data_IF_004482782854
#
_entry.id   IF_004482782854
#
_cell.length_a   1.000
_cell.length_b   1.000
_cell.length_c   1.000
_cell.angle_alpha   90.00
_cell.angle_beta   90.00
_cell.angle_gamma   90.00
#
_symmetry.space_group_name_H-M   'P 1'
#
loop_
_entity.id
_entity.type
_entity.pdbx_description
1 polymer ?
#
# COMPACT_ATOMS: atom_id res chain seq x y z
N UNK A 1 -9.81 -30.71 -20.24
CA UNK A 1 -9.95 -31.44 -21.63
C UNK A 1 -8.45 -32.38 -22.12
N UNK A 2 -8.36 -32.83 -22.39
CA UNK A 2 -7.74 -34.34 -23.28
C UNK A 2 -6.91 -33.07 -24.14
N UNK A 3 -5.91 -32.33 -23.84
CA UNK A 3 -5.04 -32.18 -25.03
C UNK A 3 -4.73 -33.07 -26.73
N UNK A 4 -4.55 -34.27 -26.15
CA UNK A 4 -3.84 -35.12 -27.00
C UNK A 4 -4.88 -35.12 -27.99
N UNK A 5 -4.18 -34.28 -29.30
CA UNK A 5 -5.34 -34.73 -30.77
C UNK A 5 -5.74 -33.51 -30.87
N UNK A 6 -6.33 -32.56 -29.96
CA UNK A 6 -7.08 -30.71 -30.32
C UNK A 6 -5.78 -30.04 -31.34
N UNK A 7 -5.90 -29.13 -32.35
CA UNK A 7 -5.40 -28.32 -32.70
C UNK A 7 -5.00 -27.23 -31.52
N UNK A 8 -4.23 -26.40 -31.69
CA UNK A 8 -3.30 -24.87 -31.20
C UNK A 8 -4.62 -24.01 -31.09
N UNK A 9 -5.46 -23.57 -32.18
CA UNK A 9 -6.03 -22.72 -32.31
C UNK A 9 -7.19 -23.80 -31.38
N UNK A 10 -8.20 -24.30 -31.43
CA UNK A 10 -9.36 -25.10 -30.63
C UNK A 10 -9.14 -24.83 -29.28
N UNK A 11 -7.56 -24.77 -28.81
CA UNK A 11 -7.35 -24.45 -27.48
C UNK A 11 -7.16 -23.20 -26.46
N UNK A 12 -6.10 -22.51 -27.66
CA UNK A 12 -6.10 -21.23 -27.29
C UNK A 12 -6.28 -19.87 -28.05
N UNK A 13 -7.44 -20.48 -29.15
CA UNK A 13 -7.85 -19.43 -30.02
C UNK A 13 -7.50 -17.95 -30.28
N UNK A 14 -6.28 -17.89 -30.76
CA UNK A 14 -4.97 -16.91 -30.41
C UNK A 14 -4.44 -16.89 -31.81
N UNK A 15 -5.01 -15.91 -32.82
CA UNK A 15 -3.94 -16.15 -34.00
C UNK A 15 -2.64 -15.94 -33.88
N UNK A 16 -2.25 -15.11 -33.31
CA UNK A 16 -0.54 -14.66 -32.73
C UNK A 16 -0.02 -16.31 -32.63
N UNK A 17 -0.62 -17.32 -31.93
CA UNK A 17 0.06 -18.49 -31.64
C UNK A 17 0.03 -19.73 -32.90
N UNK A 18 -1.35 -19.47 -33.17
CA UNK A 18 -1.17 -20.15 -34.87
C UNK A 18 -0.06 -19.89 -36.05
N UNK A 19 0.04 -18.41 -35.98
CA UNK A 19 0.98 -17.78 -36.94
C UNK A 19 2.40 -18.08 -36.32
N UNK A 20 2.99 -18.51 -35.11
CA UNK A 20 3.78 -18.86 -34.82
C UNK A 20 4.40 -20.40 -35.01
N UNK A 21 3.35 -20.95 -34.86
CA UNK A 21 3.62 -22.09 -34.79
C UNK A 21 3.81 -23.22 -36.71
N UNK A 22 2.91 -22.12 -37.56
CA UNK A 22 3.18 -22.25 -39.28
C UNK A 22 4.75 -21.54 -39.49
N UNK A 23 4.52 -20.78 -38.82
CA UNK A 23 5.87 -19.98 -38.82
C UNK A 23 7.59 -20.90 -38.36
N UNK A 24 6.90 -21.29 -37.52
CA UNK A 24 8.01 -22.01 -36.97
C UNK A 24 8.49 -23.23 -37.95
N UNK A 25 7.12 -24.32 -38.08
CA UNK A 25 7.38 -25.24 -39.25
C UNK A 25 8.22 -24.86 -40.35
N UNK A 26 7.41 -23.76 -40.73
CA UNK A 26 8.12 -23.10 -42.46
C UNK A 26 9.71 -22.91 -42.37
N UNK A 27 10.18 -21.63 -41.77
CA UNK A 27 11.31 -21.35 -41.35
C UNK A 27 11.97 -22.19 -40.88
N UNK A 28 11.94 -23.01 -39.45
CA UNK A 28 12.84 -23.21 -38.83
C UNK A 28 13.32 -22.56 -37.38
N UNK A 29 12.73 -21.52 -37.38
CA UNK A 29 13.35 -20.46 -36.49
C UNK A 29 12.56 -20.38 -35.05
N UNK A 30 13.20 -20.13 -34.22
CA UNK A 30 12.45 -20.00 -32.83
C UNK A 30 11.64 -18.53 -32.73
N UNK A 31 10.18 -18.51 -32.69
CA UNK A 31 9.58 -17.67 -32.18
C UNK A 31 8.95 -17.92 -30.39
N UNK A 32 9.34 -16.46 -30.22
CA UNK A 32 8.64 -15.85 -28.75
C UNK A 32 7.88 -14.61 -28.82
N UNK A 33 6.44 -14.66 -28.19
CA UNK A 33 6.11 -13.62 -28.26
C UNK A 33 5.11 -14.19 -26.76
N UNK A 34 4.17 -12.57 -26.63
CA UNK A 34 3.55 -12.51 -25.17
C UNK A 34 1.82 -12.38 -25.74
N UNK A 35 1.11 -13.05 -25.03
CA UNK A 35 -0.34 -12.92 -25.25
C UNK A 35 -1.44 -12.76 -24.23
N UNK A 36 -2.48 -12.43 -24.32
CA UNK A 36 -3.21 -12.75 -23.07
C UNK A 36 -4.37 -13.46 -23.18
N UNK A 37 -4.32 -14.99 -22.51
CA UNK A 37 -5.39 -15.85 -22.64
C UNK A 37 -6.70 -15.72 -21.16
N UNK A 38 -7.66 -16.41 -21.60
CA UNK A 38 -8.40 -16.77 -20.46
C UNK A 38 -9.29 -15.67 -20.28
N UNK A 39 -10.66 -15.71 -19.85
CA UNK A 39 -12.04 -14.25 -19.74
C UNK A 39 -12.05 -13.83 -18.27
N UNK A 40 -11.21 -14.41 -17.12
CA UNK A 40 -11.11 -13.58 -16.01
C UNK A 40 -10.58 -15.28 -14.80
N UNK A 41 -9.83 -15.20 -14.22
CA UNK A 41 -8.45 -14.22 -14.54
C UNK A 41 -7.84 -14.11 -16.14
N UNK A 42 -7.50 -13.29 -16.36
CA UNK A 42 -6.73 -12.69 -17.88
C UNK A 42 -5.37 -13.55 -17.41
N UNK A 43 -4.51 -14.67 -18.20
CA UNK A 43 -2.99 -15.01 -18.06
C UNK A 43 -2.49 -14.13 -18.55
N UNK A 44 -1.05 -13.73 -18.47
CA UNK A 44 -0.25 -13.49 -19.76
C UNK A 44 0.80 -14.36 -19.78
N UNK A 45 0.80 -15.14 -20.73
CA UNK A 45 0.85 -16.25 -21.29
C UNK A 45 2.69 -15.68 -22.28
N UNK A 46 3.88 -15.74 -21.42
CA UNK A 46 4.65 -15.78 -23.25
C UNK A 46 5.32 -17.20 -23.41
N UNK A 47 4.65 -17.54 -24.97
CA UNK A 47 4.73 -18.44 -25.69
C UNK A 47 6.48 -18.23 -26.15
N UNK A 48 7.06 -19.56 -26.18
CA UNK A 48 7.66 -20.14 -27.16
C UNK A 48 8.00 -20.95 -27.92
N UNK A 49 8.38 -21.17 -28.77
CA UNK A 49 7.59 -21.82 -29.96
C UNK A 49 8.98 -22.47 -30.52
N UNK A 50 10.13 -23.56 -30.34
CA UNK A 50 11.14 -23.45 -30.64
C UNK A 50 11.26 -25.66 -31.79
N UNK A 51 12.09 -25.01 -32.84
CA UNK A 51 12.07 -26.28 -33.92
C UNK A 51 13.08 -27.57 -32.94
N UNK A 52 12.67 -28.48 -33.18
CA UNK A 52 13.51 -29.62 -32.70
C UNK A 52 14.74 -30.38 -33.91
N UNK A 53 15.68 -30.37 -33.78
CA UNK A 53 16.67 -30.64 -34.58
C UNK A 53 16.62 -32.26 -34.94
N UNK A 54 15.97 -33.05 -34.27
CA UNK A 54 15.22 -34.59 -34.38
C UNK A 54 13.70 -34.31 -34.36
N UNK A 55 13.49 -35.25 -35.14
CA UNK A 55 11.49 -35.74 -34.73
C UNK A 55 11.34 -36.74 -33.42
N UNK A 56 10.71 -36.21 -32.52
CA UNK A 56 10.32 -37.37 -31.79
C UNK A 56 10.20 -38.57 -31.90
N UNK A 57 10.08 -39.58 -30.99
CA UNK A 57 9.79 -41.16 -31.43
C UNK A 57 7.90 -40.85 -31.31
N UNK A 58 7.32 -39.90 -31.31
CA UNK A 58 5.98 -39.89 -32.00
C UNK A 58 5.71 -39.05 -33.21
N UNK A 59 6.50 -38.44 -33.51
CA UNK A 59 6.72 -37.48 -34.72
C UNK A 59 6.49 -36.46 -34.35
N UNK A 60 6.61 -35.79 -33.15
CA UNK A 60 6.65 -34.57 -32.98
C UNK A 60 7.82 -33.53 -33.46
N UNK A 61 7.58 -32.11 -33.96
CA UNK A 61 8.91 -31.91 -35.05
C UNK A 61 9.19 -30.18 -34.24
N UNK A 62 8.52 -30.00 -33.24
CA UNK A 62 8.65 -28.65 -32.42
C UNK A 62 8.24 -28.85 -30.82
N UNK A 63 9.01 -28.41 -30.14
CA UNK A 63 8.16 -28.11 -28.82
C UNK A 63 7.87 -26.64 -28.23
N UNK A 64 6.69 -26.29 -27.52
CA UNK A 64 6.02 -25.14 -27.47
C UNK A 64 5.86 -25.43 -25.45
N UNK A 65 6.57 -24.22 -25.18
CA UNK A 65 6.43 -24.18 -23.32
C UNK A 65 5.80 -22.68 -23.66
N UNK A 66 4.87 -22.86 -22.63
CA UNK A 66 3.87 -21.63 -22.15
C UNK A 66 4.32 -21.37 -21.00
N UNK A 67 4.54 -20.13 -20.40
CA UNK A 67 5.53 -19.44 -19.28
C UNK A 67 4.41 -18.71 -18.17
N UNK A 68 3.08 -18.97 -17.46
CA UNK A 68 2.79 -17.81 -17.04
C UNK A 68 3.53 -16.61 -16.32
N UNK A 69 3.31 -15.38 -16.93
CA UNK A 69 3.62 -14.23 -16.73
C UNK A 69 3.11 -13.44 -15.87
N UNK A 70 1.57 -13.48 -15.62
CA UNK A 70 0.87 -12.69 -14.48
C UNK A 70 1.05 -12.21 -13.39
N UNK A 71 2.07 -13.06 -12.72
CA UNK A 71 2.27 -12.57 -11.10
C UNK A 71 3.17 -11.12 -11.34
N UNK A 72 4.11 -11.77 -12.50
CA UNK A 72 5.37 -11.12 -13.31
C UNK A 72 4.84 -9.47 -13.47
N UNK A 73 4.00 -9.76 -15.04
CA UNK A 73 3.33 -8.48 -14.91
C UNK A 73 2.59 -7.61 -14.15
N UNK A 74 1.47 -8.29 -12.89
CA UNK A 74 0.97 -7.63 -12.26
C UNK A 74 1.92 -7.07 -11.24
N UNK A 75 3.14 -7.23 -10.99
CA UNK A 75 4.37 -7.01 -10.23
C UNK A 75 4.80 -5.57 -11.05
N UNK A 76 5.40 -5.96 -12.02
CA UNK A 76 5.59 -4.65 -13.18
C UNK A 76 4.90 -3.36 -12.74
N UNK A 77 3.89 -3.89 -13.31
CA UNK A 77 2.24 -2.75 -13.62
C UNK A 77 2.14 -2.15 -11.93
N UNK A 78 2.44 -2.89 -10.80
CA UNK A 78 2.08 -2.51 -9.57
C UNK A 78 3.86 -1.39 -9.29
N UNK A 79 4.43 -1.46 -10.08
CA UNK A 79 5.70 -0.86 -9.73
C UNK A 79 5.62 0.89 -10.61
N UNK A 80 5.32 0.28 -11.66
CA UNK A 80 4.99 1.35 -12.65
C UNK A 80 4.30 2.28 -12.14
N UNK A 81 3.06 2.35 -11.65
CA UNK A 81 1.38 3.25 -11.20
C UNK A 81 2.12 3.80 -10.00
N UNK A 82 3.09 2.84 -9.27
CA UNK A 82 4.01 3.41 -7.76
C UNK A 82 4.80 5.08 -8.16
N UNK A 83 5.59 4.52 -8.95
CA UNK A 83 6.84 5.79 -9.70
C UNK A 83 5.87 6.54 -10.35
N UNK A 84 4.46 6.60 -11.24
CA UNK A 84 3.53 7.34 -12.21
C UNK A 84 2.89 8.27 -10.68
N UNK A 85 2.36 7.59 -9.84
CA UNK A 85 1.98 8.21 -8.60
C UNK A 85 2.74 9.22 -7.71
N UNK A 86 3.55 8.36 -6.99
CA UNK A 86 4.62 9.44 -6.61
C UNK A 86 5.26 10.61 -7.42
N UNK A 87 5.40 10.64 -9.07
CA UNK A 87 5.94 11.75 -9.72
C UNK A 87 4.60 12.86 -9.65
N UNK A 88 3.32 12.46 -9.70
CA UNK A 88 2.08 13.24 -9.65
C UNK A 88 2.32 13.86 -8.51
N UNK A 89 2.28 13.35 -7.11
CA UNK A 89 2.07 13.77 -6.17
C UNK A 89 3.12 14.52 -5.88
N UNK A 90 4.08 14.43 -6.33
CA UNK A 90 5.73 15.36 -6.20
C UNK A 90 4.86 16.60 -7.10
N UNK A 91 4.35 16.51 -7.87
CA UNK A 91 4.27 17.69 -9.06
C UNK A 91 3.68 18.86 -8.70
N UNK A 92 2.51 18.30 -8.14
CA UNK A 92 1.48 19.28 -7.94
C UNK A 92 2.17 20.24 -7.24
N UNK A 93 2.31 19.63 -5.54
CA UNK A 93 2.56 20.42 -4.26
C UNK A 93 4.05 21.51 -5.41
N UNK A 94 5.27 21.29 -6.11
CA UNK A 94 6.29 21.54 -6.48
C UNK A 94 5.75 23.22 -7.25
N UNK A 95 4.63 22.54 -8.33
CA UNK A 95 4.00 23.44 -9.06
C UNK A 95 3.55 24.82 -8.51
N UNK A 96 2.42 24.54 -7.44
CA UNK A 96 2.32 25.42 -6.64
C UNK A 96 3.04 25.86 -5.73
N UNK A 97 3.93 25.53 -5.57
CA UNK A 97 5.05 26.42 -3.99
C UNK A 97 5.72 27.83 -5.70
N UNK A 98 6.13 26.82 -6.54
CA UNK A 98 6.84 27.94 -8.03
C UNK A 98 6.14 28.73 -8.29
N UNK A 99 4.46 28.83 -8.37
CA UNK A 99 3.64 29.91 -8.37
C UNK A 99 3.37 30.75 -7.49
N UNK A 100 3.95 30.40 -6.40
CA UNK A 100 3.91 31.70 -5.57
C UNK A 100 4.96 32.23 -5.22
N UNK A 101 5.97 31.57 -5.40
CA UNK A 101 7.36 31.98 -5.53
C UNK A 101 7.28 33.18 -6.72
N UNK A 102 6.88 33.14 -7.69
CA UNK A 102 6.52 33.84 -8.99
C UNK A 102 6.09 35.06 -8.61
N UNK A 103 4.60 34.75 -7.98
CA UNK A 103 3.55 35.87 -7.55
C UNK A 103 4.10 36.86 -6.69
N UNK A 104 5.06 36.53 -5.56
CA UNK A 104 5.67 37.09 -4.38
C UNK A 104 6.80 37.53 -4.95
N UNK A 105 7.94 37.41 -6.40
CA UNK A 105 8.43 38.20 -7.01
C UNK A 105 7.86 39.13 -8.06
N UNK A 106 6.92 39.05 -8.67
CA UNK A 106 6.37 40.17 -9.45
C UNK A 106 5.11 40.48 -8.92
N UNK A 107 3.66 40.27 -9.32
CA UNK A 107 2.58 40.93 -8.74
C UNK A 107 2.45 41.45 -7.46
N UNK A 108 2.62 40.42 -6.70
CA UNK A 108 2.31 40.80 -5.18
C UNK A 108 4.00 40.98 -4.33
N UNK A 109 4.73 41.65 -5.17
CA UNK A 109 6.30 42.26 -4.70
C UNK A 109 6.01 43.31 -3.81
N UNK A 110 6.11 43.40 -2.27
CA UNK A 110 5.96 44.28 -1.26
C UNK A 110 4.62 44.48 -0.85
N UNK A 111 3.86 43.20 -1.44
CA UNK A 111 2.78 43.09 -0.28
C UNK A 111 2.50 42.36 0.79
N UNK A 112 3.05 42.86 1.89
CA UNK A 112 3.46 42.22 3.53
C UNK A 112 1.93 41.23 3.71
N UNK A 113 0.85 41.41 3.33
CA UNK A 113 -0.93 40.41 3.67
C UNK A 113 -0.55 39.34 2.59
N UNK A 114 -0.32 39.69 1.73
CA UNK A 114 0.14 38.67 0.67
C UNK A 114 1.42 37.80 0.93
N UNK A 115 1.91 38.23 1.39
CA UNK A 115 3.89 37.72 1.79
C UNK A 115 3.77 36.69 2.63
N UNK A 116 2.50 37.15 4.21
CA UNK A 116 2.39 36.14 5.09
C UNK A 116 1.65 35.04 4.46
N UNK A 117 0.47 35.56 4.04
CA UNK A 117 -0.52 34.42 3.48
C UNK A 117 0.31 32.96 2.41
N UNK A 118 1.17 33.84 1.88
CA UNK A 118 1.40 33.04 0.60
C UNK A 118 2.65 31.63 1.40
N UNK A 119 3.60 32.51 2.08
CA UNK A 119 4.41 31.83 3.38
C UNK A 119 4.22 31.09 3.98
N UNK A 120 2.76 31.16 3.96
CA UNK A 120 1.88 30.06 5.09
C UNK A 120 1.55 29.23 4.17
N UNK A 121 1.15 28.96 3.39
CA UNK A 121 0.99 28.05 2.42
C UNK A 121 1.50 27.24 2.05
N UNK A 122 2.91 28.05 1.42
CA UNK A 122 4.26 27.44 1.28
C UNK A 122 5.04 26.27 1.91
N UNK A 123 4.85 26.70 3.50
CA UNK A 123 5.45 25.79 4.53
C UNK A 123 4.39 24.89 4.34
N UNK A 124 3.31 25.13 4.06
CA UNK A 124 2.61 23.76 4.61
C UNK A 124 2.65 22.71 3.57
N UNK A 125 2.95 23.07 2.02
CA UNK A 125 3.39 22.54 0.58
C UNK A 125 4.45 21.80 1.21
N UNK A 126 5.65 22.41 1.45
CA UNK A 126 6.94 21.62 1.41
C UNK A 126 6.83 20.61 3.24
N UNK A 127 5.59 21.03 4.12
CA UNK A 127 6.28 19.87 5.14
C UNK A 127 4.59 18.58 4.42
N UNK A 128 3.91 19.02 3.42
CA UNK A 128 3.25 17.71 3.13
C UNK A 128 4.66 17.08 1.95
N UNK A 129 5.56 17.67 1.48
CA UNK A 129 6.08 17.00 1.05
C UNK A 129 7.82 16.15 1.15
N UNK A 130 8.01 16.82 2.51
CA UNK A 130 8.70 16.14 3.28
C UNK A 130 8.24 14.66 4.09
N UNK A 131 6.83 14.51 4.14
CA UNK A 131 6.11 13.38 4.81
C UNK A 131 5.93 12.35 3.79
N UNK A 132 6.01 13.23 2.46
CA UNK A 132 5.59 12.13 1.47
C UNK A 132 7.02 11.31 1.56
N UNK A 133 8.01 12.18 1.45
CA UNK A 133 9.68 12.00 0.89
C UNK A 133 10.27 10.47 1.98
N UNK A 134 9.73 11.18 3.44
CA UNK A 134 9.94 10.54 4.66
C UNK A 134 9.15 8.58 4.62
N UNK A 135 7.57 9.04 4.13
CA UNK A 135 6.48 8.23 3.88
C UNK A 135 7.26 7.04 2.88
N UNK A 136 7.59 7.86 1.61
CA UNK A 136 8.81 6.72 0.38
C UNK A 136 10.10 5.96 0.79
N UNK A 137 10.73 6.47 1.84
CA UNK A 137 12.08 6.21 2.37
C UNK A 137 11.77 4.96 3.28
N UNK A 138 10.61 5.21 4.41
CA UNK A 138 10.34 4.06 5.17
C UNK A 138 9.64 2.91 4.17
N UNK A 139 8.79 3.17 3.43
CA UNK A 139 8.18 2.16 2.62
C UNK A 139 9.57 1.27 1.99
N UNK A 140 10.04 1.82 1.11
CA UNK A 140 11.53 1.13 0.60
C UNK A 140 12.42 0.54 1.54
N UNK A 141 12.78 1.35 2.64
CA UNK A 141 13.55 0.47 3.62
C UNK A 141 12.43 -0.88 4.08
N UNK A 142 11.46 -1.24 4.40
CA UNK A 142 10.77 -2.26 4.94
C UNK A 142 10.48 -3.03 3.63
N UNK A 143 10.51 -2.54 2.84
CA UNK A 143 10.33 -4.12 1.37
C UNK A 143 11.75 -4.30 1.50
N UNK A 144 12.72 -3.46 1.60
CA UNK A 144 14.07 -4.20 1.15
C UNK A 144 14.36 -5.53 2.31
N UNK A 145 13.81 -4.79 3.30
CA UNK A 145 14.07 -5.87 5.13
C UNK A 145 12.63 -6.93 4.72
N UNK A 146 12.19 -6.98 3.60
CA UNK A 146 11.03 -7.57 4.22
C UNK A 146 11.32 -9.01 4.87
N UNK A 147 12.21 -9.49 4.43
CA UNK A 147 12.99 -10.94 4.82
C UNK A 147 13.39 -11.07 6.14
N UNK A 148 13.82 -9.77 6.77
CA UNK A 148 14.52 -9.85 8.19
C UNK A 148 13.59 -9.57 8.95
N UNK A 149 13.32 -10.89 10.16
CA UNK A 149 12.44 -10.90 10.86
C UNK A 149 12.90 -9.78 11.71
N UNK A 150 12.39 -8.75 12.83
CA UNK A 150 12.77 -8.05 14.02
C UNK A 150 12.81 -8.82 14.76
N UNK A 151 13.63 -8.63 15.43
CA UNK A 151 14.14 -10.08 16.65
C UNK A 151 13.79 -9.11 18.42
N UNK A 152 13.35 -7.67 18.28
CA UNK A 152 13.15 -6.97 19.48
C UNK A 152 12.27 -7.69 20.23
N UNK A 153 12.16 -7.38 21.52
CA UNK A 153 11.44 -7.70 22.63
C UNK A 153 10.59 -5.62 22.65
N UNK A 154 9.04 -5.49 22.14
CA UNK A 154 9.05 -4.32 22.71
C UNK A 154 7.49 -4.65 23.53
N UNK A 155 7.88 -3.31 24.70
CA UNK A 155 6.51 -3.11 26.01
C UNK A 155 5.62 -2.49 24.76
N UNK A 156 4.24 -2.98 24.47
CA UNK A 156 3.36 -2.29 24.16
C UNK A 156 2.20 -1.15 24.53
N UNK A 157 2.24 -1.62 25.68
CA UNK A 157 1.86 -0.48 26.61
C UNK A 157 2.33 0.44 26.94
N UNK A 158 3.46 0.70 26.97
CA UNK A 158 5.00 1.76 27.02
C UNK A 158 4.91 2.74 25.52
N UNK A 159 4.82 1.81 24.31
CA UNK A 159 4.68 2.52 23.44
C UNK A 159 3.58 3.38 23.13
N UNK A 160 2.50 2.97 23.09
CA UNK A 160 1.01 2.98 22.78
C UNK A 160 0.67 4.09 23.54
N UNK A 161 1.74 4.71 25.00
CA UNK A 161 1.14 5.66 25.69
C UNK A 161 2.18 6.76 25.19
N UNK A 162 3.34 6.38 24.92
CA UNK A 162 4.02 7.49 23.92
C UNK A 162 3.38 8.18 22.63
N UNK A 163 2.58 7.29 21.87
CA UNK A 163 2.49 7.82 21.01
C UNK A 163 1.05 8.59 21.01
N UNK A 164 0.28 8.34 22.03
CA UNK A 164 -0.95 9.32 22.53
C UNK A 164 -0.49 9.83 23.17
N UNK A 165 0.66 10.41 23.68
CA UNK A 165 1.15 11.54 24.84
C UNK A 165 1.33 12.62 23.42
N UNK A 166 2.19 12.12 23.18
CA UNK A 166 2.43 12.92 21.24
C UNK A 166 1.81 13.44 20.67
N UNK A 167 0.40 12.79 20.56
CA UNK A 167 -0.58 13.24 19.44
C UNK A 167 -1.95 13.78 20.53
N UNK A 168 -1.41 14.05 21.53
CA UNK A 168 -2.38 14.66 22.74
C UNK A 168 -2.72 16.04 22.46
N UNK A 169 -1.83 16.90 22.02
CA UNK A 169 -1.95 18.41 21.03
C UNK A 169 -2.56 18.37 20.02
N UNK A 170 -2.59 17.44 19.18
CA UNK A 170 -3.25 17.48 18.17
C UNK A 170 -4.29 16.94 18.10
N UNK A 171 -4.92 16.05 18.80
CA UNK A 171 -6.17 15.46 19.66
C UNK A 171 -6.87 16.63 20.33
N UNK A 172 -6.29 17.49 21.04
CA UNK A 172 -7.02 18.35 21.79
C UNK A 172 -7.36 19.47 20.99
N UNK A 173 -6.31 19.97 19.19
CA UNK A 173 -6.73 20.95 18.57
C UNK A 173 -7.58 20.87 17.78
N UNK A 174 -8.53 19.10 17.53
CA UNK A 174 -9.38 19.10 17.06
C UNK A 174 -10.96 18.72 17.67
N UNK A 175 -10.62 18.95 18.86
CA UNK A 175 -11.79 19.24 19.84
C UNK A 175 -11.99 17.61 19.94
N UNK A 176 -10.96 16.80 20.34
CA UNK A 176 -11.41 15.11 20.62
C UNK A 176 -10.20 15.14 21.76
N UNK A 177 -10.22 13.67 22.61
CA UNK A 177 -9.61 12.97 23.35
C UNK A 177 -9.37 11.73 22.61
N UNK A 178 -7.99 11.45 23.44
CA UNK A 178 -7.79 9.84 23.14
C UNK A 178 -7.66 8.77 24.53
N UNK A 179 -8.09 7.74 24.56
CA UNK A 179 -8.50 7.27 25.56
C UNK A 179 -8.22 5.41 25.69
N UNK A 180 -7.44 4.79 26.52
CA UNK A 180 -6.53 4.25 26.65
C UNK A 180 -6.95 2.35 27.60
N UNK A 181 -7.33 1.98 27.38
CA UNK A 181 -7.97 0.67 27.63
C UNK A 181 -6.69 -0.71 27.30
N UNK A 182 -5.71 -0.94 28.40
CA UNK A 182 -4.88 -1.78 28.21
C UNK A 182 -4.58 -3.10 29.01
N UNK A 183 -4.65 -3.87 28.46
CA UNK A 183 -5.20 -5.22 30.13
C UNK A 183 -3.53 -5.85 29.94
N UNK A 184 -3.12 -5.85 30.89
CA UNK A 184 -1.69 -6.52 30.96
C UNK A 184 0.01 -6.52 30.61
N UNK A 185 0.53 -7.26 31.03
CA UNK A 185 2.21 -6.98 30.07
C UNK A 185 2.23 -6.93 28.21
N UNK A 186 1.96 -6.59 27.75
CA UNK A 186 2.25 -6.53 26.64
C UNK A 186 3.43 -6.68 25.82
N UNK A 187 3.94 -7.66 25.88
CA UNK A 187 5.44 -8.20 25.02
C UNK A 187 4.92 -8.44 23.82
N UNK A 188 5.97 -7.50 22.68
CA UNK A 188 5.65 -8.19 21.27
C UNK A 188 7.18 -8.13 20.87
N UNK A 189 7.24 -9.03 19.60
CA UNK A 189 8.17 -9.63 19.33
C UNK A 189 8.53 -8.33 18.00
N UNK A 190 9.20 -7.77 17.81
CA UNK A 190 9.45 -6.49 17.11
C UNK A 190 10.65 -5.26 16.76
N UNK A 191 10.07 -4.67 15.85
CA UNK A 191 11.23 -2.74 15.73
C UNK A 191 10.61 -2.46 16.58
N UNK A 192 10.76 -1.66 17.54
CA UNK A 192 10.38 -0.41 18.25
C UNK A 192 9.89 0.70 17.50
N UNK A 193 10.83 1.33 16.43
CA UNK A 193 10.61 2.10 15.23
C UNK A 193 9.22 2.28 14.73
N UNK A 194 9.19 0.51 13.99
CA UNK A 194 8.29 0.37 13.56
C UNK A 194 7.24 0.37 14.07
N UNK A 195 7.20 -0.36 14.80
CA UNK A 195 5.74 -0.31 15.28
C UNK A 195 4.68 0.85 15.90
N UNK A 196 6.25 1.91 16.24
CA UNK A 196 5.66 3.35 16.47
C UNK A 196 5.26 3.70 15.40
N UNK A 197 5.73 3.57 14.02
CA UNK A 197 4.89 4.31 12.77
C UNK A 197 3.23 3.67 12.80
N UNK A 198 3.33 2.52 13.33
CA UNK A 198 2.10 1.37 12.83
C UNK A 198 1.11 2.86 13.28
N UNK A 199 1.29 2.54 14.83
CA UNK A 199 0.41 3.10 16.04
C UNK A 199 0.31 4.59 15.55
N UNK A 200 1.37 5.28 15.41
CA UNK A 200 1.61 6.47 14.66
C UNK A 200 0.06 6.84 13.57
N UNK A 201 0.50 6.10 12.40
CA UNK A 201 -0.23 6.29 11.44
C UNK A 201 -2.02 5.74 11.83
N UNK A 202 -2.29 4.72 12.68
CA UNK A 202 -3.26 4.67 12.92
C UNK A 202 -4.10 5.33 13.58
N UNK A 203 -3.71 6.33 15.00
CA UNK A 203 -3.91 6.83 15.73
C UNK A 203 -4.17 8.56 15.18
N UNK A 204 -3.11 9.24 14.09
CA UNK A 204 -3.12 9.92 13.49
C UNK A 204 -4.65 10.18 12.30
N UNK A 205 -4.58 8.79 11.98
CA UNK A 205 -5.99 8.73 11.27
C UNK A 205 -7.42 9.05 11.88
N UNK A 206 -7.33 7.98 13.06
CA UNK A 206 -8.69 8.09 13.78
C UNK A 206 -8.54 9.57 14.18
N UNK A 207 -8.09 10.14 14.12
CA UNK A 207 -7.95 11.58 14.74
C UNK A 207 -8.45 12.87 13.55
N UNK A 208 -7.61 11.99 12.27
CA UNK A 208 -8.04 12.97 11.34
C UNK A 208 -9.24 13.10 10.81
N UNK A 209 -9.75 11.74 10.90
CA UNK A 209 -11.33 11.17 10.03
C UNK A 209 -12.44 11.21 10.93
N UNK A 210 -12.20 11.28 12.55
CA UNK A 210 -13.18 11.49 13.77
C UNK A 210 -13.92 12.48 13.68
N UNK A 211 -14.81 12.87 14.00
CA UNK A 211 -15.94 14.09 14.42
C UNK A 211 -15.48 14.87 15.60
N UNK A 212 -15.30 16.05 15.89
CA UNK A 212 -15.38 17.10 17.06
C UNK A 212 -16.12 16.59 17.39
N UNK A 213 -15.50 16.31 19.07
CA UNK A 213 -15.94 16.10 20.55
C UNK A 213 -16.09 14.65 20.70
N UNK A 214 -15.47 13.91 19.92
CA UNK A 214 -15.05 12.01 19.75
C UNK A 214 -14.28 11.75 20.56
N UNK A 215 -14.10 10.84 21.53
CA UNK A 215 -12.84 10.69 21.56
C UNK A 215 -12.10 8.82 20.76
N UNK A 216 -10.94 9.37 20.11
CA UNK A 216 -10.40 8.23 20.18
C UNK A 216 -9.60 6.96 20.64
N UNK A 217 -10.62 5.61 21.10
CA UNK A 217 -10.35 4.75 22.05
C UNK A 217 -9.26 3.83 21.34
N UNK A 218 -8.41 3.62 22.53
CA UNK A 218 -7.36 2.61 21.63
C UNK A 218 -7.35 0.79 22.88
N UNK A 219 -7.51 0.37 22.39
CA UNK A 219 -7.56 -1.30 23.33
C UNK A 219 -6.79 -2.06 23.25
N UNK A 220 -6.27 -2.57 24.27
CA UNK A 220 -4.90 -3.73 23.87
C UNK A 220 -5.24 -4.39 24.92
N UNK A 221 -4.72 -6.04 24.17
CA UNK A 221 -4.85 -7.00 25.25
C UNK A 221 -4.43 -8.32 24.68
N UNK A 222 -3.77 -9.43 25.50
CA UNK A 222 -3.38 -10.25 25.18
C UNK A 222 -4.64 -11.80 24.57
N UNK A 223 -4.18 -11.74 23.17
CA UNK A 223 -5.69 -12.81 23.02
C UNK A 223 -4.91 -14.15 22.66
N UNK A 224 -5.64 -15.30 22.12
CA UNK A 224 -5.11 -16.70 21.90
C UNK A 224 -4.17 -17.11 22.90
N UNK A 225 -4.76 -17.37 24.24
CA UNK A 225 -3.76 -17.93 25.15
C UNK A 225 -2.39 -17.02 25.43
N UNK A 226 -2.03 -15.55 25.25
CA UNK A 226 -1.64 -14.74 25.45
C UNK A 226 0.24 -15.37 24.61
N UNK A 227 -0.86 -16.11 22.93
CA UNK A 227 0.43 -16.17 22.19
C UNK A 227 0.32 -14.72 21.23
N UNK A 228 -0.57 -13.93 21.44
CA UNK A 228 -0.76 -12.71 20.31
C UNK A 228 -1.24 -11.82 20.96
N UNK A 229 -0.53 -10.48 20.65
CA UNK A 229 -1.23 -9.50 21.09
C UNK A 229 -1.80 -9.13 20.11
N UNK A 230 -3.52 -8.20 20.82
CA UNK A 230 -4.29 -7.47 19.57
C UNK A 230 -4.26 -6.12 20.52
N UNK A 231 -4.26 -5.33 19.37
CA UNK A 231 -4.07 -3.53 19.33
C UNK A 231 -5.75 -3.19 18.23
N UNK A 232 -6.35 -2.40 18.90
CA UNK A 232 -7.35 -2.07 18.07
C UNK A 232 -7.10 0.00 18.29
N UNK A 233 -7.83 0.35 17.45
CA UNK A 233 -7.54 1.92 17.23
C UNK A 233 -9.30 1.60 16.72
N UNK A 234 -9.46 2.55 17.46
CA UNK A 234 -11.18 3.06 17.20
C UNK A 234 -11.52 4.46 17.09
N UNK A 235 -12.25 4.83 16.17
CA UNK A 235 -12.33 6.16 15.93
C UNK A 235 -14.28 6.15 15.84
N UNK A 236 -14.86 7.60 15.89
CA UNK A 236 -16.39 7.08 15.58
C UNK A 236 -16.56 8.13 14.17
N UNK A 237 -15.49 8.55 13.56
CA UNK A 237 -15.90 8.91 12.33
C UNK A 237 -16.60 8.64 11.31
N UNK A 238 -16.71 9.42 10.18
CA UNK A 238 -17.99 8.99 8.90
C UNK A 238 -18.01 7.80 8.98
N UNK A 239 -17.12 6.70 9.09
CA UNK A 239 -16.50 5.36 8.43
C UNK A 239 -16.42 5.49 7.24
N UNK A 240 -16.30 4.34 7.07
CA UNK A 240 -16.19 3.68 5.45
C UNK A 240 -16.89 2.77 4.84
N UNK A 241 -17.16 2.92 3.30
CA UNK A 241 -18.15 2.19 2.54
C UNK A 241 -17.18 0.52 2.59
N UNK A 242 -18.04 -0.37 2.23
CA UNK A 242 -17.08 -1.44 2.44
C UNK A 242 -16.33 -1.79 1.16
N UNK A 243 -17.04 -1.17 0.06
CA UNK A 243 -16.43 -1.16 -1.32
C UNK A 243 -15.01 -0.44 -1.26
N UNK A 244 -14.46 0.32 -0.69
CA UNK A 244 -13.73 0.46 -0.37
C UNK A 244 -12.44 -0.22 0.69
N UNK A 245 -13.00 -0.64 1.47
CA UNK A 245 -12.29 -1.47 2.43
C UNK A 245 -10.65 -2.18 2.73
N UNK A 246 -11.29 -2.88 1.38
CA UNK A 246 -9.93 -4.03 0.51
C UNK A 246 -8.76 -3.25 0.11
N UNK A 247 -9.10 -1.77 -0.66
CA UNK A 247 -8.38 -1.10 -1.14
C UNK A 247 -7.41 -0.14 -0.03
N UNK A 248 -7.89 0.06 0.96
CA UNK A 248 -7.39 1.31 2.32
C UNK A 248 -5.69 0.86 2.17
N UNK A 249 -5.50 -0.34 2.21
CA UNK A 249 -4.38 -0.47 2.17
C UNK A 249 -3.38 -0.10 0.96
N UNK A 250 -4.04 -0.01 -0.24
CA UNK A 250 -3.09 0.24 -1.83
C UNK A 250 -2.71 1.21 -1.30
N UNK A 251 -1.50 1.12 -1.81
CA UNK A 251 -0.77 2.45 -2.51
C UNK A 251 -1.33 4.12 -2.96
N UNK A 252 -1.10 5.80 -2.29
CA UNK A 252 -1.80 6.45 -2.67
C UNK A 252 -3.63 5.69 -2.73
N UNK A 253 -4.16 4.76 -2.46
CA UNK A 253 -5.11 5.59 -2.55
C UNK A 253 -5.68 5.63 -1.27
N UNK A 254 -7.23 6.59 -1.67
CA UNK A 254 -7.72 7.36 -0.91
C UNK A 254 -9.18 7.55 -1.14
N UNK A 255 -10.30 7.47 -0.46
CA UNK A 255 -11.82 7.21 -0.71
C UNK A 255 -12.45 9.04 -0.95
N UNK A 256 -11.96 9.88 -0.59
CA UNK A 256 -11.83 11.19 -1.02
C UNK A 256 -10.42 12.02 -1.17
N UNK A 257 -10.21 12.12 -3.00
CA UNK A 257 -8.93 12.75 -3.24
C UNK A 257 -9.11 14.06 -2.25
N UNK A 258 -9.75 14.86 -2.91
CA UNK A 258 -10.17 16.56 -2.59
C UNK A 258 -9.89 16.50 -1.08
N UNK A 259 -10.86 16.06 -0.28
CA UNK A 259 -10.77 15.88 0.68
C UNK A 259 -9.49 16.06 1.56
N UNK A 260 -8.80 14.49 1.21
CA UNK A 260 -7.78 14.03 2.14
C UNK A 260 -6.75 15.01 1.82
N UNK A 261 -6.78 15.93 0.66
CA UNK A 261 -5.13 16.51 -0.10
C UNK A 261 -5.43 17.96 0.64
N UNK A 262 -6.43 18.25 1.15
CA UNK A 262 -6.77 19.79 2.11
C UNK A 262 -6.05 18.89 3.57
N UNK A 263 -6.41 17.93 3.95
CA UNK A 263 -6.27 17.44 5.21
C UNK A 263 -4.57 16.58 5.20
N UNK A 264 -3.85 17.15 4.04
CA UNK A 264 -2.76 16.62 4.13
C UNK A 264 -1.94 15.27 4.17
N UNK A 265 -2.75 14.41 3.80
CA UNK A 265 -2.79 13.24 3.97
C UNK A 265 -1.65 12.87 2.28
N UNK A 266 -0.71 11.74 2.65
CA UNK A 266 0.10 10.88 1.45
C UNK A 266 -0.53 10.08 0.98
N UNK A 267 -1.44 9.26 1.43
CA UNK A 267 -2.58 7.86 1.04
C UNK A 267 -1.41 6.66 1.17
N UNK A 268 -0.09 6.88 2.01
CA UNK A 268 0.80 5.93 2.29
C UNK A 268 1.00 5.31 3.43
N UNK A 269 0.66 5.78 4.37
CA UNK A 269 0.37 5.21 6.18
C UNK A 269 -0.47 4.22 6.06
N UNK A 270 -1.21 3.91 5.18
CA UNK A 270 -2.21 2.69 5.47
C UNK A 270 -1.33 1.42 4.77
N UNK A 271 -0.40 1.54 3.87
CA UNK A 271 0.49 0.62 2.86
C UNK A 271 1.48 0.65 3.92
N UNK A 272 2.47 1.54 4.61
CA UNK A 272 3.30 1.09 5.30
C UNK A 272 2.84 0.43 6.49
N UNK A 273 1.95 0.91 7.29
CA UNK A 273 1.07 0.28 8.56
C UNK A 273 1.32 -1.55 8.22
N UNK A 274 0.62 -1.63 6.59
CA UNK A 274 0.17 -3.20 5.89
C UNK A 274 1.77 -3.58 6.13
N UNK A 275 3.18 -3.86 5.79
CA UNK A 275 4.41 -3.78 4.98
C UNK A 275 4.90 -4.09 6.43
N UNK A 276 4.74 -2.89 7.84
CA UNK A 276 5.35 -3.44 9.03
C UNK A 276 4.54 -4.44 9.69
N UNK A 277 3.30 -4.81 9.47
CA UNK A 277 2.59 -5.47 10.12
C UNK A 277 2.80 -7.23 9.31
N UNK A 278 2.84 -7.36 8.56
CA UNK A 278 3.72 -7.87 7.86
C UNK A 278 4.71 -8.68 7.63
N UNK A 279 6.18 -7.95 7.96
CA UNK A 279 7.43 -7.54 8.42
C UNK A 279 6.82 -9.01 10.00
N UNK A 280 6.48 -8.38 10.56
CA UNK A 280 6.51 -9.07 11.82
C UNK A 280 5.30 -9.93 12.03
N UNK A 281 4.92 -10.73 11.15
CA UNK A 281 3.87 -11.65 11.10
C UNK A 281 2.94 -11.47 12.19
N UNK A 282 2.97 -10.08 11.79
CA UNK A 282 1.07 -9.92 12.30
C UNK A 282 0.12 -9.80 11.29
N UNK A 283 -1.59 -9.43 11.75
CA UNK A 283 -2.43 -9.44 10.72
C UNK A 283 -3.11 -8.29 11.10
N UNK A 284 -3.19 -7.52 9.87
CA UNK A 284 -4.43 -6.31 10.46
C UNK A 284 -5.75 -6.16 9.22
N UNK A 285 -6.61 -6.05 10.40
CA UNK A 285 -8.12 -6.01 9.96
C UNK A 285 -9.12 -4.83 9.86
N UNK A 286 -9.42 -4.15 9.37
CA UNK A 286 -10.49 -2.87 8.99
C UNK A 286 -11.92 -3.54 9.29
N UNK A 287 -12.80 -2.61 10.44
CA UNK A 287 -14.32 -2.65 10.18
C UNK A 287 -14.70 -1.53 10.26
N UNK A 288 -15.56 -1.07 9.56
CA UNK A 288 -16.10 0.08 9.08
C UNK A 288 -17.12 0.36 8.94
N UNK A 289 -18.03 1.02 9.57
CA UNK A 289 -19.71 1.26 9.37
C UNK A 289 -19.94 2.64 8.11
N UNK A 290 -20.15 3.32 7.84
CA UNK A 290 -20.84 4.92 6.94
C UNK A 290 -21.47 5.24 8.61
N UNK A 291 -20.95 6.44 8.57
CA UNK A 291 -21.18 7.22 10.37
C UNK A 291 -21.60 7.13 11.59
N UNK A 292 -21.06 5.17 11.61
CA UNK A 292 -20.38 5.19 12.96
C UNK A 292 -19.34 4.82 12.99
N UNK A 293 -18.27 5.52 12.56
CA UNK A 293 -16.69 5.03 12.46
C UNK A 293 -16.08 3.38 12.22
N UNK A 294 -15.19 3.59 12.68
CA UNK A 294 -13.90 2.39 12.28
C UNK A 294 -13.62 1.90 12.71
N UNK A 295 -12.82 0.90 12.75
CA UNK A 295 -12.15 -0.16 13.95
C UNK A 295 -10.79 -0.74 13.04
N UNK A 296 -9.41 -0.49 13.44
CA UNK A 296 -8.33 -0.82 12.62
C UNK A 296 -7.42 -1.47 14.31
N UNK A 297 -7.94 -3.27 13.48
CA UNK A 297 -6.95 -4.29 14.64
C UNK A 297 -5.87 -4.21 13.76
N UNK A 298 -4.96 -4.41 15.13
CA UNK A 298 -3.33 -4.62 14.38
C UNK A 298 -3.36 -5.91 15.57
N UNK A 299 -3.06 -7.73 15.08
CA UNK A 299 -2.46 -8.63 15.71
C UNK A 299 -1.08 -9.03 15.61
N UNK A 300 -0.16 -8.96 16.40
CA UNK A 300 1.27 -9.60 16.54
C UNK A 300 1.28 -10.47 17.42
N UNK A 301 2.30 -11.12 17.12
CA UNK A 301 3.14 -12.50 17.56
C UNK A 301 3.60 -11.86 19.21
N UNK A 302 3.25 -12.58 20.71
CA UNK A 302 3.62 -11.81 21.55
C UNK A 302 4.99 -12.78 21.74
N UNK A 303 5.99 -11.48 22.56
CA UNK A 303 7.44 -12.35 22.92
C UNK A 303 7.31 -12.82 23.81
N UNK A 304 7.34 -14.31 23.47
CA UNK A 304 7.79 -15.84 24.15
C UNK A 304 9.81 -15.73 24.89
N UNK A 305 10.40 -15.46 25.46
CA UNK A 305 11.37 -15.32 25.48
C UNK A 305 11.70 -16.72 25.36
#
# INVERSE_FOLDING_TARGET
MDPVSQTVDDVFSNDLLYDAVEACNTEGEEFRFEFEWGQRPTLSILATVTPMQQTSAQGGRMIMTLQDLTTQRQTEQVRADFVANVSHELRTPLSTLVGFIETLQGPARGDAEAAVKFLGIMADQAARMSRLVEDLLSLSSIEMNASILPSGAVDMARLLLTVSESLSNRAERADQSIDQEIHGPLLVRGDSDELTQVFWNLIENAIKYGRTGQTVNLRASAISEGSEIRVDVIDEGEGIDAQHLSRLTERFYRVDKGRSREMGGTGLGLAIVKHIVARHRGRMSIASVPDQGSTFSVVLPAFRG
#
